data_IF_845407888212
#
_entry.id   IF_845407888212
#
_cell.length_a   1.000
_cell.length_b   1.000
_cell.length_c   1.000
_cell.angle_alpha   90.00
_cell.angle_beta   90.00
_cell.angle_gamma   90.00
#
_symmetry.space_group_name_H-M   'P 1'
#
loop_
_entity.id
_entity.type
_entity.pdbx_description
1 polymer ?
#
# COMPACT_ATOMS: atom_id res chain seq x y z
N UNK A 1 32.37 38.14 18.64
CA UNK A 1 31.05 36.98 18.90
C UNK A 1 31.18 36.01 18.57
N UNK A 2 31.49 34.79 19.73
CA UNK A 2 31.58 33.51 19.12
C UNK A 2 30.29 32.34 18.44
N UNK A 3 30.03 31.79 17.34
CA UNK A 3 29.08 30.94 16.96
C UNK A 3 29.08 29.84 18.20
N UNK A 4 28.14 29.60 18.66
CA UNK A 4 27.79 28.56 19.85
C UNK A 4 27.17 27.16 18.61
N UNK A 5 27.66 25.94 18.77
CA UNK A 5 27.31 24.95 18.33
C UNK A 5 25.90 24.30 18.34
N UNK A 6 24.99 24.45 18.75
CA UNK A 6 23.76 23.79 19.40
C UNK A 6 22.60 24.74 18.51
N UNK A 7 22.27 24.62 17.35
CA UNK A 7 21.36 24.40 16.22
C UNK A 7 21.23 23.40 15.78
N UNK A 8 20.19 22.14 16.06
CA UNK A 8 20.19 21.03 15.24
C UNK A 8 19.12 21.85 14.21
N UNK A 9 19.80 22.04 12.51
CA UNK A 9 19.24 22.24 11.53
C UNK A 9 18.20 21.05 11.17
N UNK A 10 16.68 21.16 10.98
CA UNK A 10 15.21 20.68 10.82
C UNK A 10 16.01 20.07 9.97
N UNK A 11 16.18 18.73 9.92
CA UNK A 11 16.01 17.17 9.48
C UNK A 11 15.38 17.63 7.72
N UNK A 12 16.25 17.91 6.89
CA UNK A 12 15.96 18.15 5.44
C UNK A 12 15.26 16.56 5.04
N UNK A 13 13.93 16.55 4.97
CA UNK A 13 13.10 16.06 4.45
C UNK A 13 13.04 15.24 3.27
N UNK A 14 14.21 15.38 2.48
CA UNK A 14 14.45 14.94 1.06
C UNK A 14 15.91 13.83 1.39
N UNK A 15 15.86 12.49 0.91
CA UNK A 15 16.54 11.57 0.74
C UNK A 15 16.97 12.00 -0.78
N UNK A 16 17.99 11.49 -1.32
CA UNK A 16 18.40 11.97 -2.67
C UNK A 16 17.55 10.43 -3.88
N UNK A 17 17.09 10.70 -4.17
CA UNK A 17 15.85 10.12 -4.59
C UNK A 17 14.54 9.29 -4.32
N UNK A 18 13.98 9.60 -3.03
CA UNK A 18 13.35 9.02 -2.64
C UNK A 18 12.71 9.80 -0.96
N UNK A 19 11.89 10.50 -1.57
CA UNK A 19 10.89 11.43 -1.16
C UNK A 19 9.96 10.60 0.17
N UNK A 20 10.10 11.46 1.28
CA UNK A 20 9.20 10.80 2.22
C UNK A 20 7.72 10.89 2.19
N UNK A 21 6.86 9.77 2.01
CA UNK A 21 5.13 9.86 1.72
C UNK A 21 4.68 8.91 1.99
N UNK A 22 2.93 8.83 1.82
CA UNK A 22 2.50 7.28 1.94
C UNK A 22 3.13 6.90 3.30
N UNK A 23 3.12 7.51 4.48
CA UNK A 23 3.23 6.94 5.89
C UNK A 23 4.66 6.38 6.11
N UNK A 24 5.53 6.68 4.97
CA UNK A 24 6.96 5.94 4.65
C UNK A 24 7.80 7.34 5.44
N UNK A 25 8.22 7.09 6.41
CA UNK A 25 9.72 8.13 6.87
C UNK A 25 10.81 7.75 6.44
N UNK A 26 12.01 8.83 6.31
CA UNK A 26 13.66 8.09 6.33
C UNK A 26 13.99 7.17 7.59
N UNK A 27 14.75 6.75 7.23
CA UNK A 27 15.68 5.43 8.01
C UNK A 27 16.82 5.35 7.31
N UNK A 28 17.99 4.60 7.80
CA UNK A 28 19.26 3.85 7.14
C UNK A 28 19.59 2.70 7.09
N UNK A 29 20.03 2.27 5.91
CA UNK A 29 20.49 0.65 6.44
C UNK A 29 21.69 1.07 5.12
N UNK A 30 23.17 0.32 5.81
CA UNK A 30 24.44 -0.54 5.20
C UNK A 30 24.53 1.13 4.66
N UNK A 31 24.80 2.12 5.37
CA UNK A 31 25.32 3.28 5.15
C UNK A 31 24.42 4.23 4.24
N UNK A 32 23.22 3.95 3.72
CA UNK A 32 22.65 4.33 2.31
C UNK A 32 20.73 4.90 3.35
N UNK A 33 20.37 5.88 2.93
CA UNK A 33 18.85 6.38 2.94
C UNK A 33 18.25 5.49 2.31
N UNK A 34 17.23 5.31 2.99
CA UNK A 34 15.93 4.29 2.82
C UNK A 34 14.59 5.18 3.66
N UNK A 35 13.92 4.29 3.11
CA UNK A 35 12.11 4.80 3.58
C UNK A 35 11.87 3.44 4.40
N UNK A 36 10.94 3.96 5.72
CA UNK A 36 10.40 2.74 6.16
C UNK A 36 9.21 3.00 6.26
N UNK A 37 8.30 2.20 6.37
CA UNK A 37 6.46 1.92 6.80
C UNK A 37 6.64 1.09 8.15
N UNK A 38 6.15 1.75 9.11
CA UNK A 38 6.14 0.88 10.98
C UNK A 38 4.49 0.80 10.68
N UNK A 39 4.12 -0.51 10.22
CA UNK A 39 2.89 -1.30 10.76
C UNK A 39 2.09 -0.80 12.01
N UNK A 40 2.91 -0.56 13.14
CA UNK A 40 2.25 0.08 14.56
C UNK A 40 1.08 1.38 14.03
N UNK A 41 2.33 2.21 13.56
CA UNK A 41 2.36 3.68 13.72
C UNK A 41 0.97 4.02 12.21
N UNK A 42 1.19 3.35 11.05
CA UNK A 42 0.42 3.22 9.71
C UNK A 42 -0.40 2.99 9.39
N UNK A 43 -0.64 1.76 10.56
CA UNK A 43 -2.14 0.97 10.44
C UNK A 43 -2.65 0.72 11.71
N UNK A 44 -2.91 1.80 12.21
CA UNK A 44 -3.54 1.70 13.77
C UNK A 44 -4.98 1.16 14.22
N UNK A 45 -5.46 0.86 12.59
CA UNK A 45 -7.11 0.86 13.02
C UNK A 45 -7.15 -0.62 12.67
N UNK A 46 -6.53 -1.61 13.44
CA UNK A 46 -6.80 -2.82 13.15
C UNK A 46 -7.60 -3.40 13.85
N UNK A 47 -8.63 -4.14 13.68
CA UNK A 47 -9.96 -4.64 14.46
C UNK A 47 -9.33 -5.51 16.11
N UNK A 48 -8.00 -6.15 15.37
CA UNK A 48 -7.45 -7.02 16.01
C UNK A 48 -6.48 -7.10 17.14
N UNK A 49 -7.04 -6.98 18.17
CA UNK A 49 -6.37 -6.42 19.74
C UNK A 49 -4.91 -6.79 19.78
N UNK A 50 -4.65 -7.84 19.51
CA UNK A 50 -3.07 -8.32 19.40
C UNK A 50 -2.28 -8.14 18.40
N UNK A 51 -0.57 -7.79 18.25
CA UNK A 51 -0.30 -8.13 17.17
C UNK A 51 1.14 -9.02 17.71
N UNK A 52 2.17 -9.20 16.41
CA UNK A 52 3.80 -9.81 17.07
C UNK A 52 4.45 -8.58 17.71
N UNK A 53 5.00 -9.21 18.63
CA UNK A 53 5.86 -8.16 19.31
C UNK A 53 7.13 -7.49 19.03
N UNK A 54 7.33 -8.17 17.86
CA UNK A 54 8.47 -7.68 16.97
C UNK A 54 8.08 -7.37 15.43
N UNK A 55 8.44 -6.75 14.78
CA UNK A 55 7.76 -7.24 13.49
C UNK A 55 8.54 -7.44 12.34
N UNK A 56 7.71 -8.15 11.56
CA UNK A 56 8.44 -8.77 10.17
C UNK A 56 9.13 -7.40 9.12
N UNK A 57 10.32 -7.77 9.20
CA UNK A 57 11.18 -6.54 7.94
C UNK A 57 10.58 -7.49 6.52
N UNK A 58 9.81 -6.65 5.49
CA UNK A 58 9.87 -6.56 4.11
C UNK A 58 10.66 -5.55 3.76
N UNK A 59 11.43 -6.49 2.44
CA UNK A 59 12.57 -5.10 1.60
C UNK A 59 11.36 -5.27 0.50
N UNK A 60 11.50 -3.76 0.22
CA UNK A 60 11.60 -3.22 -1.52
C UNK A 60 12.65 -2.50 -2.35
N UNK A 61 12.76 -2.28 -3.41
CA UNK A 61 13.17 -1.34 -4.30
C UNK A 61 12.40 -0.65 -5.57
N UNK A 62 12.71 0.35 -5.64
CA UNK A 62 11.70 1.38 -6.97
C UNK A 62 12.35 0.81 -8.24
N UNK A 63 12.83 -0.68 -8.08
CA UNK A 63 13.07 -0.89 -9.72
C UNK A 63 13.84 -0.86 -10.34
N UNK A 64 14.96 -1.67 -11.34
CA UNK A 64 15.88 -1.86 -11.86
C UNK A 64 15.99 -0.77 -13.33
N UNK A 65 14.85 -0.21 -13.97
CA UNK A 65 14.60 0.44 -15.17
C UNK A 65 14.90 1.86 -14.87
N UNK A 66 15.06 2.96 -16.13
CA UNK A 66 14.97 4.54 -15.41
C UNK A 66 13.21 4.71 -15.07
N UNK A 67 12.06 4.16 -15.79
CA UNK A 67 10.96 4.73 -15.68
C UNK A 67 10.61 4.17 -14.37
N UNK A 68 10.86 3.45 -13.38
CA UNK A 68 9.95 2.37 -12.07
C UNK A 68 10.74 3.70 -10.96
N UNK A 69 12.11 3.82 -11.41
CA UNK A 69 13.15 4.22 -10.14
C UNK A 69 12.91 5.67 -10.42
N UNK A 70 12.09 6.45 -10.90
CA UNK A 70 11.78 8.15 -11.35
C UNK A 70 10.12 7.90 -10.63
N UNK A 71 9.86 6.87 -10.18
CA UNK A 71 8.57 6.64 -9.19
C UNK A 71 8.40 6.30 -7.82
N UNK A 72 9.43 7.14 -7.15
CA UNK A 72 9.55 6.55 -5.24
C UNK A 72 8.30 6.80 -4.57
N UNK A 73 7.14 7.77 -5.30
CA UNK A 73 6.14 8.48 -4.58
C UNK A 73 5.32 7.30 -5.00
N UNK A 74 4.88 7.08 -6.28
CA UNK A 74 4.22 5.98 -6.57
C UNK A 74 4.25 4.71 -6.19
N UNK A 75 5.43 3.99 -5.66
CA UNK A 75 5.83 2.88 -5.09
C UNK A 75 5.19 2.94 -3.46
N UNK A 76 6.11 3.99 -2.62
CA UNK A 76 4.93 4.37 -1.21
C UNK A 76 3.44 4.84 -1.02
N UNK A 77 3.33 5.27 -2.26
CA UNK A 77 1.69 5.30 -2.30
C UNK A 77 0.20 3.81 -2.52
N UNK A 78 1.34 2.68 -3.19
CA UNK A 78 1.03 1.35 -3.73
C UNK A 78 1.44 0.90 -2.58
N UNK A 79 2.89 0.58 -1.60
CA UNK A 79 2.82 -0.22 -1.07
C UNK A 79 2.19 0.37 0.93
N UNK A 80 2.16 1.79 0.87
CA UNK A 80 1.53 1.68 2.03
C UNK A 80 -0.09 1.49 1.79
N UNK A 81 -0.73 1.48 0.96
CA UNK A 81 -2.05 0.97 0.41
C UNK A 81 -1.95 -0.87 1.17
N UNK A 82 -1.33 -1.39 0.39
CA UNK A 82 -0.84 -2.93 0.48
C UNK A 82 -0.71 -3.14 1.86
N UNK A 83 0.24 -2.88 2.11
CA UNK A 83 0.63 -2.95 4.01
C UNK A 83 0.04 -2.59 4.50
N UNK A 84 -1.11 -1.47 4.87
CA UNK A 84 -2.31 -0.98 5.69
C UNK A 84 -3.37 -2.22 5.08
N UNK A 85 -3.78 -2.72 3.90
CA UNK A 85 -4.60 -4.04 4.01
C UNK A 85 -4.00 -5.32 4.63
N UNK A 86 -2.87 -5.60 4.77
CA UNK A 86 -2.50 -6.60 4.88
C UNK A 86 -2.35 -6.46 6.88
N UNK A 87 -2.53 -5.46 7.20
CA UNK A 87 -2.24 -4.95 9.36
C UNK A 87 -3.86 -5.39 9.26
N UNK A 88 -4.73 -5.33 8.55
CA UNK A 88 -6.00 -5.81 9.25
C UNK A 88 -6.25 -7.15 9.35
N UNK A 89 -5.34 -8.30 8.89
CA UNK A 89 -5.85 -9.10 8.43
C UNK A 89 -5.66 -10.00 10.14
N UNK A 90 -5.59 -11.10 10.30
CA UNK A 90 -5.02 -12.17 11.62
C UNK A 90 -4.11 -13.33 10.74
N UNK A 91 -3.40 -13.74 11.09
CA UNK A 91 -1.86 -14.66 11.03
C UNK A 91 -2.98 -15.64 10.32
N UNK A 92 -3.97 -16.13 10.90
CA UNK A 92 -4.61 -17.16 10.33
C UNK A 92 -5.26 -16.74 8.68
N UNK A 93 -5.80 -15.46 8.98
CA UNK A 93 -6.16 -15.21 6.98
C UNK A 93 -4.91 -14.88 6.59
N UNK A 94 -3.96 -14.27 6.56
CA UNK A 94 -2.75 -14.17 6.25
C UNK A 94 -2.24 -15.49 5.33
N UNK A 95 -2.04 -16.57 6.10
CA UNK A 95 -1.89 -17.94 5.98
C UNK A 95 -2.73 -18.64 4.94
N UNK A 96 -4.02 -18.41 5.54
CA UNK A 96 -5.29 -18.82 4.41
C UNK A 96 -4.93 -17.82 3.03
N UNK A 97 -5.14 -17.32 2.83
CA UNK A 97 -4.44 -16.14 1.46
C UNK A 97 -2.93 -16.49 0.85
N UNK A 98 -2.16 -16.44 1.60
CA UNK A 98 -0.81 -16.97 1.33
C UNK A 98 -0.88 -18.72 0.10
N UNK A 99 -1.80 -19.15 1.13
CA UNK A 99 -2.01 -20.38 0.95
C UNK A 99 -2.95 -20.50 -0.36
N UNK A 100 -4.04 -19.81 -0.83
CA UNK A 100 -4.53 -19.79 -1.48
C UNK A 100 -3.99 -18.95 -2.96
N UNK A 101 -3.45 -18.61 -2.82
CA UNK A 101 -2.58 -17.74 -4.17
C UNK A 101 -1.76 -18.61 -4.45
N UNK A 102 -0.84 -19.49 -3.71
CA UNK A 102 -0.21 -20.28 -4.16
C UNK A 102 -0.50 -21.49 -4.84
N UNK A 103 -2.06 -21.62 -4.87
CA UNK A 103 -2.74 -22.84 -5.36
C UNK A 103 -3.47 -22.40 -6.81
N UNK A 104 -4.04 -21.16 -6.75
CA UNK A 104 -4.48 -20.69 -7.68
C UNK A 104 -4.18 -18.95 -8.55
N UNK A 105 -3.57 -18.69 -7.79
CA UNK A 105 -2.88 -17.38 -8.65
C UNK A 105 -3.45 -16.30 -8.40
N UNK A 106 -3.90 -15.16 -9.08
CA UNK A 106 -4.84 -14.40 -8.89
C UNK A 106 -6.26 -14.50 -9.17
N UNK A 107 -6.73 -13.95 -8.41
CA UNK A 107 -8.33 -13.92 -8.61
C UNK A 107 -8.45 -12.90 -9.50
N UNK A 108 -9.31 -13.59 -11.00
CA UNK A 108 -9.68 -12.86 -12.00
C UNK A 108 -10.28 -11.58 -11.84
N UNK A 109 -9.85 -10.41 -12.33
CA UNK A 109 -10.64 -9.30 -11.88
C UNK A 109 -12.18 -9.41 -12.56
N UNK A 110 -12.73 -9.02 -11.52
CA UNK A 110 -14.79 -9.17 -11.12
C UNK A 110 -15.22 -8.67 -12.10
N UNK A 111 -16.31 -8.85 -12.88
CA UNK A 111 -17.00 -7.84 -13.70
C UNK A 111 -17.57 -6.72 -12.86
N UNK A 112 -18.37 -6.31 -11.56
CA UNK A 112 -18.31 -5.35 -10.76
C UNK A 112 -16.91 -4.27 -11.01
N UNK A 113 -15.80 -5.11 -10.51
CA UNK A 113 -14.63 -3.85 -10.74
C UNK A 113 -14.17 -3.80 -12.17
N UNK A 114 -14.58 -4.42 -13.10
CA UNK A 114 -14.24 -3.66 -14.37
C UNK A 114 -15.54 -2.77 -14.77
N UNK A 115 -16.57 -2.97 -14.21
CA UNK A 115 -17.71 -2.14 -13.92
C UNK A 115 -17.05 -0.88 -13.68
N UNK A 116 -16.67 -0.83 -12.82
CA UNK A 116 -15.73 0.08 -11.92
C UNK A 116 -15.39 1.07 -12.12
N UNK A 117 -14.06 0.80 -12.69
CA UNK A 117 -12.79 1.02 -13.49
C UNK A 117 -13.76 1.91 -14.91
N UNK A 118 -14.39 1.15 -15.78
CA UNK A 118 -14.81 1.79 -16.75
C UNK A 118 -15.64 2.86 -16.88
N UNK A 119 -16.40 2.81 -15.51
CA UNK A 119 -17.41 3.93 -15.15
C UNK A 119 -16.49 5.35 -14.63
N UNK A 120 -15.34 4.91 -13.80
CA UNK A 120 -13.84 5.87 -13.69
C UNK A 120 -13.34 6.51 -14.42
N UNK A 121 -13.11 5.92 -15.49
CA UNK A 121 -12.35 6.35 -16.88
C UNK A 121 -13.64 7.26 -17.76
N UNK A 122 -14.85 6.24 -17.81
CA UNK A 122 -15.92 7.31 -18.36
C UNK A 122 -15.96 8.98 -17.79
N UNK A 123 -16.24 8.60 -16.20
CA UNK A 123 -16.11 10.07 -15.36
C UNK A 123 -14.63 11.19 -15.76
N UNK A 124 -13.91 10.50 -16.00
CA UNK A 124 -12.53 11.17 -16.30
C UNK A 124 -12.77 12.02 -17.75
N UNK A 125 -13.34 11.31 -18.84
CA UNK A 125 -13.49 11.46 -19.88
C UNK A 125 -14.40 13.17 -20.16
N UNK A 126 -15.58 12.64 -19.00
CA UNK A 126 -16.58 13.96 -18.92
C UNK A 126 -15.83 14.94 -18.42
N UNK A 127 -15.22 14.87 -17.51
CA UNK A 127 -14.39 16.03 -16.78
C UNK A 127 -12.89 16.69 -17.80
N UNK A 128 -12.87 15.91 -18.39
CA UNK A 128 -12.09 16.66 -19.67
C UNK A 128 -12.53 17.45 -20.28
N UNK A 129 -14.09 16.96 -21.10
CA UNK A 129 -14.58 17.41 -21.88
C UNK A 129 -15.68 18.60 -21.07
N UNK A 130 -16.11 18.42 -20.32
CA UNK A 130 -16.77 19.56 -19.53
C UNK A 130 -16.21 20.68 -18.59
N UNK A 131 -14.95 20.07 -18.06
CA UNK A 131 -14.60 21.43 -16.90
C UNK A 131 -13.35 21.59 -18.12
N UNK A 132 -12.68 20.62 -18.65
CA UNK A 132 -11.59 21.65 -19.11
C UNK A 132 -10.96 21.76 -20.46
N UNK A 133 -12.28 21.62 -21.01
CA UNK A 133 -12.93 22.17 -22.67
C UNK A 133 -12.17 21.55 -23.42
N UNK A 134 -11.72 20.10 -23.36
CA UNK A 134 -10.86 19.38 -24.73
C UNK A 134 -12.06 19.05 -25.84
N UNK A 135 -11.82 18.63 -26.81
CA UNK A 135 -12.56 18.00 -27.94
C UNK A 135 -12.95 16.99 -27.54
N UNK A 136 -13.91 16.21 -27.74
CA UNK A 136 -14.29 15.08 -27.85
C UNK A 136 -13.44 14.03 -28.35
N UNK A 137 -12.86 14.15 -29.19
CA UNK A 137 -11.77 13.48 -29.93
C UNK A 137 -10.32 13.41 -28.79
N UNK A 138 -10.03 14.47 -28.45
CA UNK A 138 -8.99 14.66 -27.80
C UNK A 138 -8.99 13.91 -26.04
N UNK A 139 -10.19 14.35 -25.96
CA UNK A 139 -10.28 13.86 -24.45
C UNK A 139 -10.54 12.20 -24.81
N UNK A 140 -10.93 11.57 -25.80
CA UNK A 140 -11.29 10.07 -25.94
C UNK A 140 -9.53 9.23 -25.96
N UNK A 141 -8.61 9.70 -26.70
CA UNK A 141 -7.54 9.74 -27.08
C UNK A 141 -6.69 9.36 -25.54
N UNK A 142 -6.80 10.77 -25.05
CA UNK A 142 -6.27 11.04 -23.30
C UNK A 142 -6.56 10.24 -22.92
N UNK A 143 -7.71 9.85 -22.38
CA UNK A 143 -8.52 9.06 -21.67
C UNK A 143 -7.84 7.69 -22.00
N UNK A 144 -8.03 6.99 -22.82
CA UNK A 144 -7.23 5.70 -23.83
C UNK A 144 -5.88 5.83 -23.22
N UNK A 145 -4.75 6.44 -23.68
CA UNK A 145 -3.41 6.37 -23.10
C UNK A 145 -3.25 5.90 -21.29
N UNK A 146 -4.36 7.19 -20.65
CA UNK A 146 -4.03 6.92 -19.49
C UNK A 146 -4.96 5.55 -18.54
N UNK A 147 -5.67 5.32 -19.33
CA UNK A 147 -6.62 3.68 -19.09
C UNK A 147 -5.75 2.32 -19.76
N UNK A 148 -4.54 2.33 -20.55
CA UNK A 148 -3.93 1.75 -20.69
C UNK A 148 -2.61 1.43 -19.68
N UNK A 149 -2.18 2.89 -19.10
CA UNK A 149 -1.24 3.17 -18.22
C UNK A 149 -1.52 2.64 -16.56
N UNK A 150 -3.15 2.70 -16.37
CA UNK A 150 -3.44 2.56 -15.18
C UNK A 150 -4.63 1.22 -14.95
N UNK A 151 -3.57 0.37 -13.65
CA UNK A 151 -4.13 -0.95 -13.13
C UNK A 151 -5.37 -0.55 -12.00
N UNK A 152 -6.22 -1.75 -11.63
CA UNK A 152 -7.37 -1.09 -10.24
C UNK A 152 -6.33 -1.95 -9.43
N UNK A 153 -5.82 -1.27 -7.98
CA UNK A 153 -5.74 -1.94 -7.27
C UNK A 153 -6.32 -2.54 -6.30
N UNK A 154 -5.61 -3.65 -5.69
CA UNK A 154 -6.40 -5.05 -4.96
C UNK A 154 -5.45 -4.89 -4.04
N UNK A 155 -5.89 -4.46 -2.56
CA UNK A 155 -4.48 -3.93 -1.89
C UNK A 155 -4.00 -5.35 -1.02
N UNK A 156 -4.45 -6.34 -1.19
CA UNK A 156 -4.14 -7.28 -0.32
C UNK A 156 -3.47 -8.72 -1.48
N UNK A 157 -4.22 -8.08 -2.77
CA UNK A 157 -3.80 -9.66 -3.53
C UNK A 157 -2.08 -9.45 -4.31
N UNK A 158 -1.13 -8.76 -3.73
CA UNK A 158 0.45 -9.22 -4.76
C UNK A 158 0.67 -10.33 -3.04
N UNK A 159 -0.06 -10.54 -2.27
CA UNK A 159 0.45 -11.52 -1.36
C UNK A 159 -0.31 -12.49 -1.18
N UNK A 160 -1.48 -12.43 -0.83
CA UNK A 160 -2.98 -13.69 -0.44
C UNK A 160 -3.26 -13.41 -1.81
N UNK A 161 -4.25 -14.62 -1.80
CA UNK A 161 -5.07 -14.19 -2.72
C UNK A 161 -6.59 -14.38 -1.42
N UNK A 162 -7.27 -13.43 -2.32
CA UNK A 162 -8.64 -12.81 -1.62
C UNK A 162 -9.47 -12.56 -2.48
N UNK A 163 -11.35 -13.05 -2.72
CA UNK A 163 -11.72 -11.58 -3.22
C UNK A 163 -11.85 -10.34 -2.48
N UNK A 164 -10.50 -9.62 -2.79
CA UNK A 164 -9.94 -8.51 -2.44
C UNK A 164 -11.02 -7.61 -3.11
N UNK A 165 -12.39 -7.17 -3.03
CA UNK A 165 -13.01 -6.14 -3.36
C UNK A 165 -11.82 -4.87 -3.65
N UNK A 166 -11.87 -4.29 -5.16
CA UNK A 166 -11.14 -3.24 -5.46
C UNK A 166 -10.40 -2.54 -4.32
N UNK A 167 -9.94 -1.93 -3.67
CA UNK A 167 -9.58 -0.68 -2.71
C UNK A 167 -10.49 0.70 -3.11
N UNK A 168 -11.60 0.65 -2.17
CA UNK A 168 -12.25 1.96 -2.74
C UNK A 168 -12.00 2.98 -1.46
N UNK A 169 -11.93 4.08 -2.64
CA UNK A 169 -11.56 5.58 -2.00
C UNK A 169 -13.27 5.54 -1.05
N UNK A 170 -12.43 6.95 -0.39
CA UNK A 170 -13.95 7.31 0.67
C UNK A 170 -14.75 7.83 -0.61
N UNK A 171 -14.99 8.61 -1.43
CA UNK A 171 -16.10 8.59 -2.65
C UNK A 171 -16.79 7.78 -3.63
N UNK A 172 -16.34 6.21 -3.22
CA UNK A 172 -16.52 5.24 -3.98
C UNK A 172 -16.07 4.64 -5.17
N UNK A 173 -14.98 5.37 -5.48
CA UNK A 173 -14.20 5.11 -6.69
C UNK A 173 -12.98 3.94 -6.42
N UNK A 174 -12.99 2.90 -7.48
CA UNK A 174 -11.75 1.96 -7.24
C UNK A 174 -10.50 2.71 -6.86
N UNK A 175 -9.57 2.28 -6.16
CA UNK A 175 -7.82 2.65 -5.67
C UNK A 175 -7.53 2.41 -7.27
N UNK A 176 -6.83 3.55 -7.92
CA UNK A 176 -6.11 2.95 -8.87
C UNK A 176 -4.53 3.28 -8.96
N UNK A 177 -3.71 2.83 -9.65
CA UNK A 177 -2.24 2.74 -9.68
C UNK A 177 -1.97 2.56 -11.03
N UNK A 178 -0.23 2.98 -11.62
CA UNK A 178 0.52 2.81 -12.13
C UNK A 178 0.77 1.29 -12.52
N UNK A 179 0.47 0.77 -13.83
CA UNK A 179 0.80 -0.60 -14.07
C UNK A 179 2.47 -1.20 -13.86
N UNK A 180 3.35 -0.27 -14.06
CA UNK A 180 4.56 -0.31 -14.17
C UNK A 180 4.77 -0.42 -12.84
N UNK A 181 4.99 0.14 -11.73
CA UNK A 181 5.05 0.21 -10.65
C UNK A 181 4.14 -1.32 -10.12
N UNK A 182 3.11 -1.29 -9.77
CA UNK A 182 2.53 -2.26 -9.44
C UNK A 182 2.96 -3.56 -9.98
N UNK A 183 3.37 -3.90 -11.18
CA UNK A 183 4.24 -5.12 -11.70
C UNK A 183 5.67 -5.23 -10.94
N UNK A 184 6.28 -4.44 -10.75
CA UNK A 184 7.52 -4.21 -9.63
C UNK A 184 7.56 -4.58 -8.53
N UNK A 185 6.04 -4.15 -7.77
CA UNK A 185 6.08 -4.48 -6.45
C UNK A 185 5.78 -6.07 -6.31
N UNK A 186 4.73 -6.29 -7.33
CA UNK A 186 4.47 -7.98 -7.86
C UNK A 186 5.52 -8.69 -8.07
N UNK A 187 6.55 -8.06 -8.22
CA UNK A 187 7.70 -9.29 -8.58
C UNK A 187 8.47 -9.36 -7.72
N UNK A 188 8.58 -8.48 -7.12
CA UNK A 188 8.99 -8.38 -5.56
C UNK A 188 8.62 -9.04 -4.24
N UNK A 189 7.32 -9.58 -4.49
CA UNK A 189 6.57 -10.58 -3.30
C UNK A 189 6.82 -11.44 -2.99
N UNK A 190 7.48 -12.44 -3.29
CA UNK A 190 8.15 -13.63 -3.29
C UNK A 190 8.45 -13.73 -1.91
N UNK A 191 9.56 -13.10 -1.93
CA UNK A 191 11.03 -13.02 -0.29
C UNK A 191 9.55 -12.73 0.65
N UNK A 192 8.30 -11.77 0.71
CA UNK A 192 7.58 -10.82 1.83
C UNK A 192 6.69 -12.20 1.87
N UNK A 193 5.95 -12.74 1.05
CA UNK A 193 4.65 -13.88 1.49
C UNK A 193 5.87 -15.20 2.10
N UNK A 194 7.20 -15.34 1.76
CA UNK A 194 7.63 -16.17 2.58
C UNK A 194 7.92 -15.93 4.13
N UNK A 195 8.42 -14.43 4.38
CA UNK A 195 8.82 -13.95 5.43
C UNK A 195 7.27 -13.93 6.82
N UNK A 196 6.57 -13.59 5.84
CA UNK A 196 5.40 -13.12 6.39
C UNK A 196 4.05 -14.30 6.67
N UNK A 197 4.62 -16.15 5.89
CA UNK A 197 3.89 -17.14 6.30
C UNK A 197 4.90 -17.64 7.65
N UNK A 198 6.04 -17.47 7.55
CA UNK A 198 6.80 -17.94 8.78
C UNK A 198 6.49 -17.48 10.06
N UNK A 199 6.47 -15.96 9.79
CA UNK A 199 6.00 -15.36 10.91
C UNK A 199 5.10 -15.90 11.34
N UNK A 200 4.13 -16.16 10.64
CA UNK A 200 2.12 -16.63 11.18
C UNK A 200 2.67 -17.76 11.60
N UNK A 201 3.34 -18.54 11.02
CA UNK A 201 3.21 -20.15 11.22
C UNK A 201 4.01 -20.15 12.98
N UNK A 202 5.00 -19.33 13.21
CA UNK A 202 5.65 -19.20 14.56
C UNK A 202 4.74 -18.93 15.75
N UNK A 203 3.60 -18.45 15.10
CA UNK A 203 2.03 -18.14 16.17
C UNK A 203 1.33 -19.20 16.61
N UNK A 204 1.02 -19.80 17.47
CA UNK A 204 0.30 -20.91 17.89
C UNK A 204 -0.62 -20.51 16.95
N UNK A 205 -1.16 -22.36 16.65
CA UNK A 205 -2.40 -22.18 16.06
C UNK A 205 -3.56 -22.01 16.71
N UNK A 206 -4.06 -21.91 17.99
CA UNK A 206 -5.24 -21.58 18.70
C UNK A 206 -4.93 -19.90 19.00
N UNK A 207 -4.42 -19.32 18.31
CA UNK A 207 -3.88 -17.89 18.68
C UNK A 207 -3.94 -17.18 17.54
N UNK A 208 -3.47 -17.55 16.60
CA UNK A 208 -3.60 -17.18 14.97
C UNK A 208 -5.27 -16.24 14.23
N UNK A 209 -6.08 -16.33 14.70
CA UNK A 209 -7.33 -15.78 14.74
C UNK A 209 -7.54 -14.51 15.23
N UNK A 210 -6.61 -14.43 16.30
CA UNK A 210 -6.82 -13.08 17.14
C UNK A 210 -5.48 -12.41 17.20
N UNK A 211 -4.46 -12.45 16.25
CA UNK A 211 -2.84 -12.27 16.42
C UNK A 211 -3.29 -11.45 14.75
N UNK A 212 -2.56 -10.44 14.85
CA UNK A 212 -2.00 -9.92 13.48
C UNK A 212 -0.60 -9.46 13.61
N UNK A 213 -0.03 -9.61 12.10
CA UNK A 213 1.24 -9.54 12.50
C UNK A 213 1.65 -8.40 11.94
N UNK A 214 2.72 -7.45 12.61
CA UNK A 214 3.15 -6.28 12.52
C UNK A 214 4.00 -6.61 11.72
N UNK A 215 3.89 -6.09 10.22
CA UNK A 215 5.13 -5.62 9.69
C UNK A 215 5.81 -3.77 9.52
N UNK A 216 6.79 -4.42 9.37
CA UNK A 216 7.88 -3.03 8.78
C UNK A 216 8.34 -3.24 7.47
N UNK A 217 7.86 -2.12 6.70
CA UNK A 217 8.70 -2.68 5.35
C UNK A 217 9.30 -1.41 5.01
N UNK A 218 10.74 -1.58 4.43
CA UNK A 218 11.76 -0.98 3.81
C UNK A 218 12.17 -0.89 2.70
N UNK A 219 11.87 0.59 2.07
CA UNK A 219 11.79 0.73 0.51
C UNK A 219 13.20 1.50 0.49
N UNK A 220 14.13 1.10 -0.91
CA UNK A 220 15.37 1.57 -1.27
C UNK A 220 15.13 1.88 -3.09
N UNK A 221 16.20 2.90 -2.99
CA UNK A 221 16.71 3.07 -4.58
C UNK A 221 18.12 1.53 -5.01
N UNK A 222 18.01 0.82 -4.24
CA UNK A 222 19.14 -0.15 -4.70
C UNK A 222 18.68 -1.56 -4.77
N UNK A 223 18.12 -2.27 -5.65
CA UNK A 223 18.70 -3.37 -5.47
C UNK A 223 19.84 -4.38 -4.76
N UNK A 224 20.81 -3.65 -5.34
CA UNK A 224 21.88 -4.42 -3.91
C UNK A 224 21.49 -4.91 -3.08
N UNK A 225 20.90 -3.17 -2.53
CA UNK A 225 20.66 -3.42 -1.20
C UNK A 225 19.38 -4.17 -0.16
N UNK A 226 18.27 -4.30 -1.22
CA UNK A 226 17.44 -5.45 -1.20
C UNK A 226 18.47 -6.27 -0.92
N UNK A 227 18.57 -6.82 -1.80
CA UNK A 227 18.92 -8.34 -1.96
C UNK A 227 20.20 -8.78 -0.77
N UNK A 228 20.91 -7.66 -0.08
CA UNK A 228 21.77 -7.66 1.35
C UNK A 228 20.89 -7.91 2.65
N UNK A 229 20.23 -7.06 2.66
CA UNK A 229 19.07 -6.87 3.50
C UNK A 229 17.89 -8.09 3.60
N UNK A 230 17.26 -8.46 2.91
CA UNK A 230 16.97 -10.08 2.59
C UNK A 230 17.56 -11.30 3.39
N UNK A 231 19.04 -11.12 2.76
CA UNK A 231 20.03 -12.35 3.15
C UNK A 231 20.72 -12.03 4.59
N UNK A 232 20.11 -10.78 5.43
CA UNK A 232 21.28 -10.54 6.47
C UNK A 232 22.37 -10.11 6.35
N UNK A 233 22.44 -9.54 5.35
CA UNK A 233 24.35 -9.08 5.42
C UNK A 233 24.59 -7.75 5.41
N UNK A 234 22.99 -6.90 5.47
CA UNK A 234 23.09 -5.72 6.41
C UNK A 234 21.27 -6.08 6.72
N UNK A 235 21.81 -4.56 7.94
CA UNK A 235 20.34 -4.18 8.93
C UNK A 235 19.68 -3.39 8.96
N UNK A 236 18.52 -3.01 8.82
CA UNK A 236 17.94 -1.71 8.86
C UNK A 236 18.43 -1.03 10.70
N UNK A 237 19.12 0.18 10.16
CA UNK A 237 20.01 0.74 11.21
C UNK A 237 19.12 1.36 12.70
N UNK A 238 18.89 0.80 14.43
CA UNK A 238 18.06 1.63 15.08
C UNK A 238 17.31 2.41 14.54
N UNK A 239 15.91 2.37 14.81
CA UNK A 239 15.21 3.48 15.14
C UNK A 239 15.07 4.11 16.57
N UNK A 240 15.18 5.38 16.50
CA UNK A 240 14.31 6.16 17.61
C UNK A 240 13.14 5.73 18.37
N UNK A 241 12.21 5.86 19.19
CA UNK A 241 10.73 5.85 19.46
C UNK A 241 10.00 6.44 18.79
N UNK A 242 10.40 7.94 18.71
CA UNK A 242 10.11 8.88 17.76
C UNK A 242 10.02 8.86 16.05
N UNK A 243 11.27 8.22 15.93
CA UNK A 243 11.23 7.83 14.56
C UNK A 243 10.17 6.49 14.01
N UNK A 244 10.12 5.52 14.84
CA UNK A 244 8.92 4.67 15.33
C UNK A 244 7.78 4.74 14.84
N UNK A 245 7.26 6.38 15.78
CA UNK A 245 5.73 6.38 15.66
C UNK A 245 5.81 7.29 14.69
N UNK A 246 6.66 8.24 13.85
CA UNK A 246 6.68 9.11 13.24
C UNK A 246 5.95 8.70 11.73
N UNK A 247 4.63 9.35 11.31
CA UNK A 247 4.18 8.88 10.20
C UNK A 247 4.37 10.42 8.80
N UNK A 248 4.51 9.88 7.44
CA UNK A 248 4.63 10.57 6.39
C UNK A 248 2.65 10.78 6.01
N UNK A 249 2.53 12.13 5.61
CA UNK A 249 1.27 12.40 5.16
C UNK A 249 0.83 11.44 3.93
N UNK A 250 -0.40 11.10 4.19
CA UNK A 250 -0.86 9.80 2.77
C UNK A 250 -1.42 10.88 1.72
N UNK A 251 -1.14 10.83 0.35
CA UNK A 251 -1.31 11.30 -0.96
C UNK A 251 -2.73 11.34 -1.06
N UNK A 252 -3.71 12.19 -1.43
CA UNK A 252 -4.98 12.27 -1.93
C UNK A 252 -5.23 10.80 -2.81
N UNK A 253 -6.67 10.52 -2.59
CA UNK A 253 -6.85 9.05 -3.60
C UNK A 253 -6.96 9.68 -4.96
N UNK A 254 -6.19 8.76 -5.75
CA UNK A 254 -7.00 9.20 -7.07
C UNK A 254 -8.03 9.19 -7.84
N UNK A 255 -8.97 10.55 -7.73
CA UNK A 255 -10.16 10.46 -8.17
C UNK A 255 -10.70 10.88 -9.86
N UNK A 256 -11.32 10.67 -10.30
CA UNK A 256 -11.25 11.02 -12.22
C UNK A 256 -11.55 13.18 -12.25
N UNK A 257 -11.83 13.42 -11.36
CA UNK A 257 -11.10 14.69 -11.55
C UNK A 257 -9.92 14.98 -11.05
N UNK A 258 -8.99 14.77 -10.19
CA UNK A 258 -7.64 14.72 -10.10
C UNK A 258 -6.86 14.58 -11.18
N UNK A 259 -7.29 13.06 -12.18
CA UNK A 259 -6.70 12.42 -13.23
C UNK A 259 -7.16 13.08 -14.36
N UNK A 260 -8.43 13.92 -14.36
CA UNK A 260 -8.85 14.90 -15.73
C UNK A 260 -7.94 15.54 -15.53
N UNK A 261 -7.58 16.72 -14.26
CA UNK A 261 -7.17 18.04 -14.21
C UNK A 261 -5.47 17.87 -14.26
N UNK A 262 -4.64 16.95 -14.24
CA UNK A 262 -3.58 16.22 -14.61
C UNK A 262 -2.92 16.06 -16.08
N UNK A 263 -3.71 15.75 -16.39
CA UNK A 263 -4.14 15.37 -17.94
C UNK A 263 -4.49 16.64 -18.51
N UNK A 264 -4.79 17.54 -18.08
CA UNK A 264 -5.47 19.46 -19.01
C UNK A 264 -4.16 19.88 -18.65
N UNK A 265 -3.28 20.01 -17.61
CA UNK A 265 -1.96 20.26 -17.09
C UNK A 265 -0.95 19.65 -17.70
N UNK A 266 -1.01 18.55 -18.61
CA UNK A 266 -0.30 17.90 -19.14
C UNK A 266 0.88 17.23 -18.73
N UNK A 267 0.50 16.44 -17.76
CA UNK A 267 1.13 15.98 -16.62
C UNK A 267 0.36 14.21 -16.57
N UNK A 268 1.06 13.23 -15.70
CA UNK A 268 0.10 12.15 -15.60
C UNK A 268 -0.07 11.88 -14.18
N UNK A 269 -0.45 11.23 -13.58
CA UNK A 269 -1.32 11.19 -12.22
C UNK A 269 -0.16 11.44 -10.72
N UNK A 270 0.99 9.96 -11.98
CA UNK A 270 2.16 9.07 -11.18
C UNK A 270 3.15 10.66 -11.05
N UNK A 271 3.23 10.83 -12.14
CA UNK A 271 4.91 12.09 -12.28
C UNK A 271 4.50 13.02 -11.38
N UNK A 272 5.53 13.40 -10.02
CA UNK A 272 5.82 14.01 -9.32
C UNK A 272 5.52 15.37 -9.69
N UNK A 273 4.74 16.31 -9.10
CA UNK A 273 4.25 18.29 -9.30
C UNK A 273 6.02 18.04 -8.20
N UNK A 274 6.47 18.97 -8.97
CA UNK A 274 7.60 19.46 -7.97
C UNK A 274 6.52 20.43 -6.83
N UNK A 275 6.80 19.67 -5.36
CA UNK A 275 6.01 20.57 -4.46
C UNK A 275 5.77 21.99 -4.35
N UNK A 276 5.28 23.25 -5.40
CA UNK A 276 5.04 24.52 -4.85
C UNK A 276 4.88 24.28 -3.33
N UNK A 277 5.55 24.51 -2.58
CA UNK A 277 5.31 24.92 -0.86
C UNK A 277 3.66 25.89 -1.22
N UNK A 278 2.55 25.47 -0.93
CA UNK A 278 1.91 25.80 -0.77
C UNK A 278 1.75 26.65 0.55
N UNK A 279 2.58 27.24 0.45
CA UNK A 279 2.27 28.55 2.11
C UNK A 279 1.24 28.84 2.43
N UNK A 280 0.89 27.99 3.38
CA UNK A 280 -0.40 29.16 3.72
C UNK A 280 -0.20 30.21 4.18
N UNK A 281 -0.57 31.25 3.88
CA UNK A 281 -0.57 32.64 4.18
C UNK A 281 -0.67 32.46 5.42
N UNK A 282 0.29 32.60 6.67
CA UNK A 282 0.44 32.88 8.24
C UNK A 282 -0.15 34.40 8.38
N UNK A 283 -1.08 34.48 8.99
CA UNK A 283 -1.70 35.95 9.04
C UNK A 283 -0.36 36.95 9.82
N UNK A 284 -0.50 37.66 9.42
CA UNK A 284 0.83 38.59 9.98
C UNK A 284 0.51 38.84 11.77
N UNK A 285 1.98 38.29 12.96
CA UNK A 285 1.58 38.76 14.11
C UNK A 285 0.86 40.18 14.36
N UNK A 286 -0.36 40.12 14.74
CA UNK A 286 -0.95 41.34 15.43
C UNK A 286 -0.09 41.69 16.27
N UNK A 287 0.79 43.04 16.77
CA UNK A 287 1.56 43.90 17.38
C UNK A 287 0.98 44.34 18.57
N UNK A 288 0.90 43.61 19.65
CA UNK A 288 0.58 44.24 20.94
C UNK A 288 1.02 45.98 21.11
N UNK A 289 0.00 46.66 21.44
CA UNK A 289 1.01 47.75 21.55
C UNK A 289 1.96 47.68 23.14
N UNK A 290 2.87 48.30 23.27
CA UNK A 290 3.54 48.62 24.36
C UNK A 290 2.42 48.76 25.81
N UNK A 291 2.70 48.40 27.25
CA UNK A 291 1.52 48.96 28.20
C UNK A 291 2.66 49.96 28.67
N UNK A 292 1.87 51.17 28.83
CA UNK A 292 2.61 52.46 29.94
C UNK A 292 3.15 52.09 31.30
N UNK A 293 4.34 52.39 31.49
CA UNK A 293 5.14 52.12 32.98
C UNK A 293 4.22 53.09 33.94
N UNK A 294 3.88 52.84 35.18
CA UNK A 294 4.44 53.11 36.48
C UNK A 294 3.72 54.55 36.53
N UNK A 295 3.11 54.10 38.37
CA UNK A 295 3.73 55.30 39.29
C UNK A 295 2.80 54.18 40.45
N UNK A 296 3.31 54.35 41.68
CA UNK A 296 3.11 53.61 43.27
C UNK A 296 1.88 54.08 43.73
N UNK A 297 1.79 53.31 44.96
CA UNK A 297 1.35 53.45 46.34
C UNK A 297 0.96 52.42 47.19
N UNK A 298 1.79 51.44 48.08
CA UNK A 298 1.62 51.20 49.72
C UNK A 298 0.77 50.03 49.91
N UNK A 299 1.15 49.36 51.20
CA UNK A 299 0.60 47.98 51.14
C UNK A 299 -0.22 47.72 52.64
N UNK A 300 -0.35 46.24 53.11
CA UNK A 300 -1.87 45.74 52.91
C UNK A 300 -2.51 46.00 54.79
N UNK A 301 -3.40 44.72 54.44
CA UNK A 301 -2.95 43.91 55.51
C UNK A 301 -3.75 42.24 55.09
N UNK A 302 -2.89 41.80 55.83
CA UNK A 302 -3.66 40.02 56.09
C UNK A 302 -5.13 39.54 55.88
N UNK A 303 -4.99 38.22 56.13
CA UNK A 303 -6.20 37.40 56.08
C UNK A 303 -7.33 36.82 55.38
N UNK A 304 -7.97 35.55 55.68
CA UNK A 304 -7.45 34.60 55.70
C UNK A 304 -8.09 33.31 54.76
N UNK A 305 -7.54 31.95 54.73
CA UNK A 305 -8.12 30.87 53.66
C UNK A 305 -9.91 30.57 54.72
N UNK A 306 -10.75 29.91 54.31
CA UNK A 306 -10.59 28.21 54.53
C UNK A 306 -10.97 27.45 53.18
N UNK A 307 -10.55 26.66 53.35
CA UNK A 307 -11.21 25.50 52.76
C UNK A 307 -12.63 24.61 52.82
N UNK A 308 -12.82 24.73 51.65
CA UNK A 308 -13.72 23.15 51.27
C UNK A 308 -14.63 23.10 49.64
N UNK A 309 -13.91 22.09 49.08
CA UNK A 309 -14.72 20.87 48.50
C UNK A 309 -15.92 21.14 47.44
N UNK A 310 -15.80 19.88 45.95
CA UNK A 310 -16.27 19.30 45.59
C UNK A 310 -16.85 19.63 44.40
N UNK A 311 -17.28 19.28 43.60
CA UNK A 311 -16.93 17.32 43.14
C UNK A 311 -16.93 16.94 41.54
N UNK A 312 -16.14 15.70 41.41
CA UNK A 312 -16.08 15.38 40.15
C UNK A 312 -17.34 14.22 39.83
N UNK A 313 -17.96 14.30 38.92
CA UNK A 313 -18.98 13.18 38.07
C UNK A 313 -18.83 11.51 37.86
N UNK A 314 -19.49 10.57 37.89
CA UNK A 314 -19.22 9.90 38.61
C UNK A 314 -18.98 7.99 37.75
N UNK A 315 -18.26 7.74 37.74
CA UNK A 315 -18.19 6.37 37.39
C UNK A 315 -19.69 5.18 37.77
N UNK A 316 -20.42 4.68 36.74
CA UNK A 316 -21.87 4.00 36.89
C UNK A 316 -21.56 2.83 36.22
N UNK A 317 -20.99 1.38 37.03
CA UNK A 317 -21.65 0.12 37.26
C UNK A 317 -23.48 -0.25 36.23
N UNK A 318 -22.78 -0.77 35.03
CA UNK A 318 -24.18 -1.74 35.27
C UNK A 318 -24.06 -3.16 35.39
N UNK A 319 -24.82 -4.16 36.61
CA UNK A 319 -25.13 -5.32 36.97
C UNK A 319 -25.79 -5.81 35.25
N UNK A 320 -25.50 -7.42 35.16
CA UNK A 320 -25.94 -8.37 34.18
C UNK A 320 -27.57 -8.32 34.39
N UNK A 321 -28.41 -8.71 33.20
CA UNK A 321 -29.82 -8.76 33.30
C UNK A 321 -29.75 -9.97 31.75
N UNK A 322 -29.92 -11.34 32.20
CA UNK A 322 -30.33 -12.01 30.99
C UNK A 322 -31.77 -12.03 30.28
N UNK A 323 -31.51 -11.73 28.79
CA UNK A 323 -32.63 -12.40 27.55
C UNK A 323 -33.18 -13.57 28.06
N UNK A 324 -34.24 -13.91 27.77
CA UNK A 324 -34.64 -14.94 27.82
C UNK A 324 -34.90 -16.22 26.66
N UNK A 325 -34.93 -17.59 27.02
CA UNK A 325 -34.95 -18.88 26.57
C UNK A 325 -36.33 -18.96 25.61
N UNK A 326 -36.53 -19.06 24.59
CA UNK A 326 -36.85 -20.16 23.75
C UNK A 326 -37.00 -19.68 22.37
N UNK A 327 -36.70 -20.12 21.23
CA UNK A 327 -36.38 -20.41 19.66
C UNK A 327 -35.96 -21.50 19.29
N UNK A 328 -36.70 -22.27 18.77
CA UNK A 328 -35.42 -23.25 18.41
C UNK A 328 -34.60 -23.18 16.70
N UNK A 329 -33.58 -23.83 16.47
CA UNK A 329 -32.66 -24.02 15.23
C UNK A 329 -33.32 -23.87 14.43
N UNK A 330 -33.67 -23.48 13.53
CA UNK A 330 -33.65 -23.28 12.01
C UNK A 330 -32.59 -23.50 11.04
N UNK A 331 -32.76 -24.86 11.04
CA UNK A 331 -31.80 -25.81 9.78
C UNK A 331 -32.16 -24.97 8.80
N UNK A 332 -30.67 -24.68 7.43
CA UNK A 332 -31.05 -23.91 6.39
C UNK A 332 -31.33 -25.10 6.15
N UNK A 333 -32.05 -24.94 4.51
CA UNK A 333 -32.69 -25.86 3.92
C UNK A 333 -31.81 -26.57 3.20
N UNK A 334 -31.79 -28.15 2.30
CA UNK A 334 -30.81 -28.64 2.13
C UNK A 334 -30.70 -28.33 0.17
N UNK A 335 -29.24 -28.27 0.01
CA UNK A 335 -28.75 -27.65 -1.20
C UNK A 335 -29.13 -29.07 -2.16
N UNK A 336 -29.53 -28.57 -3.35
CA UNK A 336 -30.05 -29.40 -4.54
C UNK A 336 -28.34 -29.84 -5.02
N UNK A 337 -28.46 -31.78 -4.66
CA UNK A 337 -27.40 -32.26 -5.58
C UNK A 337 -26.55 -31.61 -6.83
N UNK A 338 -25.48 -31.00 -6.62
CA UNK A 338 -24.99 -30.65 -8.19
C UNK A 338 -23.96 -31.89 -8.38
N UNK A 339 -24.81 -31.67 -9.82
CA UNK A 339 -23.88 -32.85 -10.83
C UNK A 339 -22.53 -32.29 -11.22
N UNK A 340 -21.99 -33.70 -10.88
CA UNK A 340 -20.68 -34.40 -11.12
C UNK A 340 -20.17 -33.47 -12.64
N UNK A 341 -19.53 -32.42 -12.95
CA UNK A 341 -18.56 -32.51 -13.95
C UNK A 341 -17.92 -34.24 -14.31
N UNK A 342 -18.26 -34.61 -15.68
CA UNK A 342 -17.73 -35.96 -15.79
C UNK A 342 -16.10 -36.07 -15.74
N UNK A 343 -15.50 -36.62 -15.50
CA UNK A 343 -13.58 -37.18 -15.61
C UNK A 343 -13.33 -37.41 -17.02
N UNK A 344 -13.04 -36.52 -17.99
CA UNK A 344 -12.39 -37.27 -19.02
C UNK A 344 -11.05 -37.32 -18.96
N UNK A 345 -10.64 -38.01 -18.26
CA UNK A 345 -9.74 -39.56 -18.41
C UNK A 345 -9.02 -39.13 -19.26
N UNK A 346 -8.02 -38.17 -19.78
CA UNK A 346 -6.92 -38.62 -20.78
C UNK A 346 -6.10 -40.02 -20.37
N UNK A 347 -6.40 -40.91 -20.82
CA UNK A 347 -5.19 -41.64 -20.50
C UNK A 347 -4.13 -41.35 -21.96
N UNK A 348 -3.05 -41.86 -21.37
CA UNK A 348 -1.84 -41.62 -21.91
C UNK A 348 -1.72 -42.94 -23.19
N UNK A 349 -1.52 -42.66 -24.31
CA UNK A 349 -1.11 -43.51 -25.37
C UNK A 349 0.15 -43.33 -25.74
N UNK A 350 1.12 -43.38 -25.29
CA UNK A 350 2.56 -43.85 -25.66
C UNK A 350 2.21 -45.57 -26.70
N UNK A 351 2.85 -45.64 -27.87
CA UNK A 351 2.96 -46.48 -28.87
C UNK A 351 3.27 -45.65 -30.36
N UNK A 352 4.60 -46.31 -30.59
CA UNK A 352 5.50 -46.95 -30.99
C UNK A 352 5.78 -46.49 -32.50
N UNK A 353 6.93 -46.08 -32.88
CA UNK A 353 7.06 -46.04 -34.68
C UNK A 353 8.32 -46.87 -34.60
N UNK A 354 8.10 -47.93 -35.44
CA UNK A 354 9.37 -48.53 -35.78
C UNK A 354 8.63 -49.51 -37.23
N UNK A 355 9.32 -49.65 -38.28
CA UNK A 355 9.93 -49.48 -39.40
C UNK A 355 9.49 -49.60 -40.78
N UNK A 356 10.36 -48.89 -41.67
CA UNK A 356 10.93 -49.85 -42.64
C UNK A 356 10.03 -48.31 -43.64
N UNK A 357 10.63 -48.00 -45.70
CA UNK A 357 11.70 -48.72 -45.92
C UNK A 357 11.51 -47.97 -46.87
N UNK A 358 13.12 -47.92 -47.87
CA UNK A 358 13.50 -47.99 -49.34
C UNK A 358 12.73 -47.23 -50.05
N UNK A 359 13.38 -46.01 -51.01
CA UNK A 359 13.79 -46.04 -52.55
C UNK A 359 14.49 -44.58 -52.57
N UNK A 360 15.38 -44.34 -53.28
CA UNK A 360 16.11 -44.99 -54.35
C UNK A 360 17.75 -43.88 -54.28
N UNK A 361 18.55 -44.74 -54.96
CA UNK A 361 19.39 -44.03 -55.41
C UNK A 361 19.69 -43.70 -56.63
N UNK A 362 19.60 -42.40 -57.39
CA UNK A 362 20.74 -42.49 -58.86
C UNK A 362 21.25 -41.26 -58.89
N UNK A 363 21.97 -41.23 -59.03
CA UNK A 363 23.45 -40.26 -59.57
C UNK A 363 22.96 -39.29 -61.11
N UNK A 364 23.54 -38.37 -60.81
CA UNK A 364 24.92 -37.79 -61.88
C UNK A 364 24.57 -36.37 -61.67
N UNK A 365 25.96 -35.94 -61.89
CA UNK A 365 26.65 -35.44 -62.73
C UNK A 365 26.16 -34.19 -63.51
N UNK A 366 26.75 -32.90 -62.77
CA UNK A 366 27.63 -31.72 -63.79
C UNK A 366 26.91 -31.09 -64.59
N UNK A 367 26.54 -29.80 -64.33
CA UNK A 367 27.77 -28.84 -64.07
C UNK A 367 28.00 -27.65 -64.71
N UNK A 368 29.21 -26.36 -64.71
CA UNK A 368 28.97 -24.96 -64.86
C UNK A 368 28.31 -23.56 -64.98
N UNK A 369 28.53 -22.79 -64.19
CA UNK A 369 28.92 -21.56 -64.23
C UNK A 369 28.92 -20.75 -65.37
N UNK A 370 29.03 -19.58 -65.35
CA UNK A 370 28.71 -18.24 -66.55
C UNK A 370 27.67 -18.25 -67.24
N UNK A 371 27.14 -16.97 -67.18
CA UNK A 371 27.31 -15.40 -67.07
C UNK A 371 26.31 -14.79 -66.59
#
# INVERSE_FOLDING_TARGET
MPIHPDNPIPANNTVTGLPAADMFTPGRAGGRDVLVWEGEAAAPTSPLPWHSSEPVEVFFHTGRGPGTRAEPQEFTRQLDRQLSALSLLSAERLLEGIRTYREQGREPMSEATRKARENFMNQVMRELVRVHRFSKPGARAKTAEINAALVVLHESDQITFGPSQPGMSASGHPSMGHKPVNSSIGSQGKPMATALEQAALAIPADQRPGVRILIRAVLTDSPKLTNQLRNGQVSLEPRSQTQQTSTSPRAPPWTPTKIASDIANNTTPWQTQPTSTQTQPTPPPRRRPPAPAGTPTRPPPYAAHPSHNQPQPPYANHHFTKPPHNQTPHQPPPTPPRTRPMTHRRRGHKRAREPGGLSGARTASNGRVAT
#
